data_IF_720861132307
#
_entry.id   IF_720861132307
#
_cell.length_a   1.000
_cell.length_b   1.000
_cell.length_c   1.000
_cell.angle_alpha   90.00
_cell.angle_beta   90.00
_cell.angle_gamma   90.00
#
_symmetry.space_group_name_H-M   'P 1'
#
loop_
_entity.id
_entity.type
_entity.pdbx_description
1 polymer ?
#
# COMPACT_ATOMS: atom_id res chain seq x y z
N UNK A 1 7.85 -6.81 12.87
CA UNK A 1 8.86 -6.81 11.73
C UNK A 1 8.11 -6.65 10.53
N UNK A 2 8.04 -5.80 9.58
CA UNK A 2 7.53 -5.27 8.82
C UNK A 2 7.51 -6.01 7.37
N UNK A 3 6.28 -6.73 6.73
CA UNK A 3 6.21 -7.24 5.65
C UNK A 3 6.76 -5.51 4.14
N UNK A 4 7.45 -6.17 3.33
CA UNK A 4 8.00 -5.67 2.56
C UNK A 4 6.22 -4.80 1.59
N UNK A 5 5.34 -5.56 1.34
CA UNK A 5 4.13 -4.79 1.33
C UNK A 5 3.90 -3.66 2.54
N UNK A 6 3.76 -4.04 3.68
CA UNK A 6 3.43 -2.82 4.77
C UNK A 6 4.44 -1.90 4.02
N UNK A 7 5.59 -2.23 4.32
CA UNK A 7 6.34 -0.79 3.46
C UNK A 7 6.08 -0.12 2.57
N UNK A 8 5.60 -0.75 1.56
CA UNK A 8 5.14 -0.46 0.03
C UNK A 8 3.89 0.99 0.78
N UNK A 9 3.10 -0.08 1.37
CA UNK A 9 1.60 0.78 1.95
C UNK A 9 1.63 2.14 2.80
N UNK A 10 3.00 1.96 3.30
CA UNK A 10 2.88 3.14 4.02
C UNK A 10 3.81 4.33 3.01
N UNK A 11 4.52 3.77 2.00
CA UNK A 11 5.49 4.45 1.38
C UNK A 11 4.25 5.47 0.43
N UNK A 12 2.99 4.54 -0.13
CA UNK A 12 2.03 5.22 -0.87
C UNK A 12 1.34 6.20 0.25
N UNK A 13 0.92 5.95 1.38
CA UNK A 13 0.30 6.23 2.36
C UNK A 13 0.76 8.10 2.74
N UNK A 14 2.40 8.09 2.46
CA UNK A 14 2.73 9.34 2.26
C UNK A 14 2.86 9.91 1.31
N UNK A 15 2.39 9.42 0.13
CA UNK A 15 2.73 10.19 -1.15
C UNK A 15 4.48 10.04 -1.37
N UNK A 16 4.99 9.01 -1.02
CA UNK A 16 6.61 8.79 -1.03
C UNK A 16 6.37 8.47 -2.42
N UNK A 17 5.87 7.49 -3.06
CA UNK A 17 5.82 6.65 -4.10
C UNK A 17 4.25 7.04 -4.54
N UNK A 18 4.29 6.18 -5.81
CA UNK A 18 2.85 6.30 -6.41
C UNK A 18 2.32 4.74 -6.16
N UNK A 19 0.83 4.09 -5.84
CA UNK A 19 0.04 2.54 -6.08
C UNK A 19 0.36 2.19 -6.94
N UNK A 20 0.74 2.96 -8.21
CA UNK A 20 1.50 1.99 -9.39
C UNK A 20 2.88 1.90 -9.49
N UNK A 21 3.26 2.46 -8.63
CA UNK A 21 5.13 2.21 -8.39
C UNK A 21 5.32 0.58 -7.14
N UNK A 22 4.35 0.74 -6.02
CA UNK A 22 4.44 0.15 -5.15
C UNK A 22 4.20 -1.10 -5.38
N UNK A 23 2.76 -0.98 -6.11
CA UNK A 23 1.97 -2.33 -6.97
C UNK A 23 3.24 -3.00 -8.36
N UNK A 24 4.04 -2.24 -8.60
CA UNK A 24 4.96 -2.61 -9.61
C UNK A 24 6.51 -3.40 -8.53
N UNK A 25 6.33 -2.84 -7.71
CA UNK A 25 7.88 -3.39 -6.57
C UNK A 25 7.42 -4.23 -5.88
N UNK A 26 5.89 -4.38 -5.61
CA UNK A 26 5.75 -5.64 -4.87
C UNK A 26 5.40 -6.73 -5.77
N UNK A 27 5.70 -8.05 -4.53
CA UNK A 27 5.60 -9.20 -5.19
C UNK A 27 4.14 -9.91 -4.85
N UNK A 28 3.69 -9.27 -4.34
CA UNK A 28 2.12 -10.08 -4.09
C UNK A 28 1.08 -8.64 -4.41
N UNK A 29 0.77 -8.18 -5.44
CA UNK A 29 0.08 -6.92 -5.52
C UNK A 29 -1.08 -6.99 -5.03
N UNK A 30 -1.96 -8.72 -5.14
CA UNK A 30 -3.31 -8.73 -3.96
C UNK A 30 -3.29 -8.43 -2.67
N UNK A 31 -2.02 -8.41 -2.24
CA UNK A 31 -1.78 -8.30 -0.50
C UNK A 31 -1.69 -6.69 -0.16
N UNK A 32 -0.71 -6.04 -1.02
CA UNK A 32 -0.87 -5.04 -1.31
C UNK A 32 -1.78 -3.75 -1.54
N UNK A 33 -2.81 -4.22 -2.54
CA UNK A 33 -3.79 -3.49 -2.99
C UNK A 33 -4.80 -3.99 -1.64
N UNK A 34 -5.20 -4.60 -0.89
CA UNK A 34 -5.93 -5.08 0.04
C UNK A 34 -5.37 -4.15 1.05
N UNK A 35 -3.96 -4.05 1.77
CA UNK A 35 -3.41 -2.75 2.84
C UNK A 35 -4.30 -1.61 2.40
N UNK A 36 -3.91 -1.56 0.94
CA UNK A 36 -4.19 0.09 0.38
C UNK A 36 -5.74 0.49 0.60
N UNK A 37 -6.69 -0.32 0.27
CA UNK A 37 -8.24 -0.58 0.09
C UNK A 37 -8.06 -0.12 1.88
N UNK A 38 -7.73 -0.91 2.85
CA UNK A 38 -8.15 -0.89 4.40
C UNK A 38 -7.66 0.69 4.79
N UNK A 39 -6.57 1.15 4.25
CA UNK A 39 -5.87 2.90 4.46
C UNK A 39 -7.20 3.91 4.05
N UNK A 40 -7.68 3.88 2.54
CA UNK A 40 -8.69 4.37 1.82
C UNK A 40 -10.17 3.98 2.84
N UNK A 41 -10.26 2.87 3.21
CA UNK A 41 -12.11 2.67 4.17
C UNK A 41 -11.33 3.70 5.35
N UNK A 42 -10.81 3.55 6.00
CA UNK A 42 -10.81 4.21 7.05
C UNK A 42 -11.33 5.48 7.44
N UNK A 43 -11.51 6.03 5.88
CA UNK A 43 -11.43 7.81 5.62
C UNK A 43 -13.63 7.67 6.00
N UNK A 44 -13.98 8.17 7.22
CA UNK A 44 -15.68 8.42 6.89
C UNK A 44 -16.09 9.06 6.00
N UNK A 45 -17.13 8.80 5.18
CA UNK A 45 -17.45 9.70 4.52
C UNK A 45 -18.80 10.55 5.30
#
# INVERSE_FOLDING_TARGET
MQTLEQCLSELVSKSAITTDEALYKCNRPTVLKGLLEEINSEIPT
#
